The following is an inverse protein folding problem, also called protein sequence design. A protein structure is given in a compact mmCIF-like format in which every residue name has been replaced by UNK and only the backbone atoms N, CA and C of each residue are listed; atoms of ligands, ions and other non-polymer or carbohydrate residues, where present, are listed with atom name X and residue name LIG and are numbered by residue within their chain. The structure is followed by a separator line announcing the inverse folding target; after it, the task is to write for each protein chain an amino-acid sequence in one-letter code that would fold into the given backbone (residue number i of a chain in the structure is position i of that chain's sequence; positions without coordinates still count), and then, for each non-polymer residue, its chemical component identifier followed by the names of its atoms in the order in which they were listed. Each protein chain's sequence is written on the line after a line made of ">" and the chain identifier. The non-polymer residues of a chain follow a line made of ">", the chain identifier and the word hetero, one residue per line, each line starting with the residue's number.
data_IF_833652133012
#
_entry.id   IF_833652133012
#
_cell.length_a   1.000
_cell.length_b   1.000
_cell.length_c   1.000
_cell.angle_alpha   90.00
_cell.angle_beta   90.00
_cell.angle_gamma   90.00
#
_symmetry.space_group_name_H-M   'P 1'
#
loop_
_entity.id
_entity.type
_entity.pdbx_description
1 polymer ?
#
# COMPACT_ATOMS: atom_id res chain seq x y z
N UNK A 1 -11.53 -17.13 -0.90
CA UNK A 1 -10.87 -15.94 0.07
C UNK A 1 -12.60 -15.49 0.28
N UNK A 2 -12.91 -14.82 1.98
CA UNK A 2 -14.19 -14.42 1.81
C UNK A 2 -13.74 -12.67 1.91
N UNK A 3 -14.43 -11.89 1.02
CA UNK A 3 -14.10 -10.42 0.68
C UNK A 3 -14.59 -9.90 2.14
N UNK A 4 -15.76 -10.59 3.29
CA UNK A 4 -15.55 -10.03 4.74
C UNK A 4 -14.54 -10.09 5.59
N UNK A 5 -13.16 -10.82 5.29
CA UNK A 5 -12.05 -10.48 6.08
C UNK A 5 -10.98 -10.13 5.48
N UNK A 6 -11.35 -9.20 4.42
CA UNK A 6 -10.39 -8.18 4.05
C UNK A 6 -10.53 -6.63 4.27
N UNK A 7 -9.46 -6.29 4.77
CA UNK A 7 -9.46 -4.86 5.16
C UNK A 7 -9.45 -4.00 3.98
N UNK A 8 -11.20 -3.62 3.73
CA UNK A 8 -10.70 -2.85 2.07
C UNK A 8 -10.09 -1.64 2.24
N UNK A 9 -9.41 -0.98 3.18
CA UNK A 9 -8.83 -0.03 3.41
C UNK A 9 -7.40 -0.12 2.79
N UNK A 10 -6.90 -1.55 2.64
CA UNK A 10 -5.60 -1.82 2.05
C UNK A 10 -5.39 -1.72 0.68
N UNK A 11 -7.00 -1.81 0.39
CA UNK A 11 -6.99 -1.36 -0.99
C UNK A 11 -7.03 0.01 -1.68
N UNK A 12 -7.54 0.79 -1.13
CA UNK A 12 -7.25 2.60 -1.18
C UNK A 12 -5.65 2.71 -1.19
N UNK A 13 -5.45 2.02 0.14
CA UNK A 13 -3.86 2.27 0.05
C UNK A 13 -2.86 2.26 -1.28
N UNK A 14 -3.02 0.33 -1.20
CA UNK A 14 -2.60 0.08 -2.73
C UNK A 14 -3.09 0.85 -3.57
N UNK A 15 -3.83 1.12 -4.05
CA UNK A 15 -4.56 2.43 -5.47
C UNK A 15 -3.60 3.70 -5.14
N UNK A 16 -3.35 4.62 -3.79
CA UNK A 16 -2.43 5.56 -4.26
C UNK A 16 -1.43 5.17 -4.02
N UNK A 17 -0.75 4.30 -3.38
CA UNK A 17 1.26 4.11 -4.19
C UNK A 17 1.14 3.85 -4.94
N UNK A 18 0.00 2.88 -5.99
CA UNK A 18 0.38 2.60 -7.94
C UNK A 18 0.23 3.92 -8.44
N UNK A 19 -0.67 4.85 -7.90
CA UNK A 19 -0.85 6.20 -8.62
C UNK A 19 0.26 7.04 -8.77
N UNK A 20 0.86 6.66 -7.30
CA UNK A 20 1.77 8.30 -6.78
C UNK A 20 3.05 7.89 -6.99
N UNK A 21 3.48 6.52 -6.89
CA UNK A 21 5.10 6.01 -6.81
C UNK A 21 5.61 6.23 -5.98
N UNK A 22 5.36 6.59 -5.04
CA UNK A 22 5.65 7.30 -3.97
C UNK A 22 4.99 6.65 -2.72
N UNK A 23 5.49 6.42 -1.90
CA UNK A 23 4.72 5.83 0.01
C UNK A 23 4.51 7.31 0.36
N UNK A 24 5.25 8.43 0.19
CA UNK A 24 5.31 9.50 1.22
C UNK A 24 4.20 10.21 0.79
N UNK A 25 4.19 10.55 -0.83
CA UNK A 25 2.47 11.02 -1.25
C UNK A 25 1.39 10.22 -1.58
N UNK A 26 1.96 9.03 -1.34
CA UNK A 26 0.37 8.20 -0.99
C UNK A 26 0.03 8.72 0.51
N UNK A 27 1.40 9.04 1.28
CA UNK A 27 0.51 9.10 2.75
C UNK A 27 -0.19 10.25 2.24
N UNK A 28 0.49 11.52 2.30
CA UNK A 28 -0.20 12.32 2.27
C UNK A 28 -1.55 12.99 1.16
N UNK A 29 -1.83 11.95 -0.04
CA UNK A 29 -3.11 11.72 -0.19
C UNK A 29 -4.26 11.20 0.30
N UNK A 30 -3.60 10.16 1.04
CA UNK A 30 -5.01 9.04 1.88
C UNK A 30 -4.92 9.90 3.54
N UNK A 31 -4.35 11.25 3.95
CA UNK A 31 -4.35 11.61 4.96
C UNK A 31 -3.98 10.69 6.36
N UNK A 32 -2.89 10.13 6.15
CA UNK A 32 -2.24 9.29 6.99
C UNK A 32 -0.89 9.24 6.95
N UNK A 33 0.03 8.67 8.28
CA UNK A 33 1.31 8.48 8.32
C UNK A 33 2.09 7.65 6.95
N UNK A 34 3.55 8.52 6.37
CA UNK A 34 4.02 7.90 5.89
C UNK A 34 4.42 6.20 6.70
N UNK A 35 4.83 6.19 8.05
CA UNK A 35 4.61 4.44 8.83
C UNK A 35 3.42 3.96 8.86
N UNK A 36 2.58 4.46 8.28
CA UNK A 36 1.00 3.83 8.66
C UNK A 36 0.75 3.33 6.76
N UNK A 37 1.08 4.04 6.20
CA UNK A 37 1.24 3.14 4.49
C UNK A 37 2.22 2.44 4.19
N UNK A 38 3.31 2.31 5.14
CA UNK A 38 4.49 1.43 4.76
C UNK A 38 3.86 0.23 5.96
N UNK A 39 3.10 0.00 6.80
CA UNK A 39 2.58 -1.02 7.66
C UNK A 39 1.93 -1.66 6.55
N UNK A 40 0.60 -0.94 6.22
CA UNK A 40 -0.50 -1.41 5.35
C UNK A 40 0.32 -1.96 3.76
N UNK A 41 1.35 -1.67 3.22
CA UNK A 41 2.07 -1.92 2.65
C UNK A 41 2.75 -3.66 2.27
N UNK A 42 3.67 -3.69 4.21
CA UNK A 42 3.70 -5.00 4.64
C UNK A 42 2.87 -6.05 5.19
N UNK A 43 1.93 -5.53 5.26
CA UNK A 43 0.17 -6.47 5.40
C UNK A 43 -0.21 -6.95 3.94
N UNK A 44 -0.27 -5.98 2.73
CA UNK A 44 -0.53 -6.09 1.32
C UNK A 44 0.37 -7.63 1.01
N UNK A 45 1.70 -7.32 1.39
CA UNK A 45 2.46 -8.15 0.56
C UNK A 45 2.47 -9.13 1.29
N UNK A 46 2.29 -9.51 2.68
CA UNK A 46 1.61 -10.87 3.42
C UNK A 46 0.74 -11.37 2.87
N UNK A 47 -0.39 -10.63 2.36
CA UNK A 47 -1.93 -11.02 2.16
C UNK A 47 -1.46 -11.91 0.63
N UNK A 48 -0.82 -11.27 -0.17
CA UNK A 48 -0.81 -11.81 -1.45
C UNK A 48 0.56 -12.48 -1.96
N UNK A 49 1.40 -12.33 -0.94
CA UNK A 49 2.25 -13.38 -1.00
C UNK A 49 3.35 -13.18 -1.94
N UNK A 50 3.54 -11.84 -1.81
CA UNK A 50 4.07 -11.19 -3.21
C UNK A 50 4.81 -9.67 -2.98
N UNK A 51 5.92 -9.58 -3.64
CA UNK A 51 6.93 -8.41 -3.15
C UNK A 51 6.17 -7.41 -4.36
N UNK A 52 5.26 -6.55 -3.90
CA UNK A 52 4.05 -5.63 -4.32
C UNK A 52 5.23 -3.99 -4.08
N UNK A 53 5.01 -3.51 -5.29
CA UNK A 53 5.97 -2.20 -5.23
C UNK A 53 7.87 -2.34 -4.90
N UNK A 54 7.52 -3.48 -5.47
CA UNK A 54 9.43 -3.49 -5.84
C UNK A 54 10.11 -1.67 -5.94
N UNK A 55 11.12 -0.93 -5.24
CA UNK A 55 11.72 0.04 -5.68
C UNK A 55 12.57 -0.05 -6.66
N UNK A 56 12.60 0.38 -7.68
CA UNK A 56 13.33 0.61 -9.10
C UNK A 56 13.80 1.96 -8.79
N UNK A 57 15.51 1.71 -9.61
CA UNK A 57 16.33 3.17 -9.48
C UNK A 57 15.88 4.23 -9.94
N UNK A 58 14.61 3.86 -10.63
CA UNK A 58 13.55 5.24 -11.52
C UNK A 58 12.69 6.07 -10.68
N UNK A 59 12.28 5.53 -9.30
CA UNK A 59 11.09 4.98 -8.28
C UNK A 59 10.84 3.97 -8.72
#
# INVERSE_FOLDING_TARGET
>A
MKISSFDLNLFVIMNSIYTEGSLTKAAEVVGITQPAVSNALSRLREKFNDDLFVRTGSG
#
